data_IF_292722604755
#
_entry.id   IF_292722604755
#
_cell.length_a   1.000
_cell.length_b   1.000
_cell.length_c   1.000
_cell.angle_alpha   90.00
_cell.angle_beta   90.00
_cell.angle_gamma   90.00
#
_symmetry.space_group_name_H-M   'P 1'
#
loop_
_entity.id
_entity.type
_entity.pdbx_description
1 polymer ?
#
# COMPACT_ATOMS: atom_id res chain seq x y z
N UNK A 1 9.49 87.49 -22.60
CA UNK A 1 9.38 86.81 -23.79
C UNK A 1 9.02 85.88 -23.99
N UNK A 2 8.38 86.15 -25.26
CA UNK A 2 7.25 84.85 -25.80
C UNK A 2 7.73 83.82 -26.23
N UNK A 3 7.36 82.58 -25.86
CA UNK A 3 8.07 81.15 -26.53
C UNK A 3 6.46 80.50 -27.10
N UNK A 4 6.29 80.04 -28.06
CA UNK A 4 4.42 79.87 -28.65
C UNK A 4 4.11 78.43 -28.35
N UNK A 5 3.31 77.84 -28.40
CA UNK A 5 2.38 76.58 -28.80
C UNK A 5 2.71 76.02 -30.05
N UNK A 6 2.83 74.89 -29.78
CA UNK A 6 3.06 73.70 -31.10
C UNK A 6 2.41 72.10 -30.79
N UNK A 7 1.23 72.21 -30.87
CA UNK A 7 0.91 71.06 -31.45
C UNK A 7 0.68 69.61 -30.69
N UNK A 8 -0.86 69.68 -29.78
CA UNK A 8 -1.35 68.17 -29.51
C UNK A 8 -1.19 67.13 -30.46
N UNK A 9 -0.42 66.30 -30.49
CA UNK A 9 -0.56 64.95 -31.55
C UNK A 9 -1.53 64.14 -29.87
N UNK A 10 -2.84 63.85 -30.70
CA UNK A 10 -3.59 62.83 -29.89
C UNK A 10 -3.16 61.56 -30.28
N UNK A 11 -2.20 60.61 -29.78
CA UNK A 11 -1.73 59.38 -30.32
C UNK A 11 -3.26 58.45 -29.98
N UNK A 12 -4.26 57.56 -30.83
CA UNK A 12 -4.88 56.58 -30.40
C UNK A 12 -4.10 55.26 -30.18
N UNK A 13 -3.30 55.10 -29.03
CA UNK A 13 -3.11 53.38 -29.07
C UNK A 13 -4.10 52.63 -29.25
N UNK A 14 -4.86 52.16 -30.14
CA UNK A 14 -5.48 50.61 -30.38
C UNK A 14 -4.58 49.67 -29.72
N UNK A 15 -4.80 49.80 -28.49
CA UNK A 15 -4.40 48.06 -27.65
C UNK A 15 -5.14 47.14 -28.43
N UNK A 16 -4.75 45.94 -29.47
CA UNK A 16 -5.41 44.90 -29.64
C UNK A 16 -5.14 44.09 -29.02
N UNK A 17 -5.99 43.98 -27.80
CA UNK A 17 -6.25 42.34 -27.02
C UNK A 17 -6.42 41.49 -27.77
N UNK A 18 -5.58 40.80 -28.52
CA UNK A 18 -5.71 39.54 -28.41
C UNK A 18 -6.00 38.77 -27.50
N UNK A 19 -7.67 38.14 -27.02
CA UNK A 19 -7.99 37.26 -25.99
C UNK A 19 -7.46 35.95 -26.80
N UNK A 20 -6.66 35.26 -26.25
CA UNK A 20 -5.98 34.11 -26.33
C UNK A 20 -7.39 33.20 -25.52
N UNK A 21 -8.74 33.03 -26.00
CA UNK A 21 -9.35 31.74 -25.47
C UNK A 21 -8.77 31.03 -25.28
N UNK A 22 -7.82 30.95 -24.17
CA UNK A 22 -7.05 29.73 -23.70
C UNK A 22 -8.26 28.56 -23.29
N UNK A 23 -8.62 27.72 -24.10
CA UNK A 23 -9.53 26.34 -23.38
C UNK A 23 -8.56 25.54 -22.75
N UNK A 24 -8.44 26.07 -21.30
CA UNK A 24 -8.27 25.38 -20.74
C UNK A 24 -9.00 23.87 -20.85
N UNK A 25 -8.14 22.54 -21.00
CA UNK A 25 -8.57 21.64 -21.41
C UNK A 25 -8.56 21.08 -20.07
N UNK A 26 -9.18 20.83 -18.69
CA UNK A 26 -8.85 20.84 -17.31
C UNK A 26 -8.66 19.16 -17.96
N UNK A 27 -7.99 18.47 -17.45
CA UNK A 27 -7.73 16.67 -17.58
C UNK A 27 -8.90 16.55 -16.37
N UNK A 28 -9.74 15.92 -17.77
CA UNK A 28 -10.81 15.34 -17.07
C UNK A 28 -10.04 13.96 -16.26
N UNK A 29 -10.08 13.75 -15.12
CA UNK A 29 -9.95 12.79 -14.10
C UNK A 29 -10.32 12.37 -14.72
N UNK A 30 -9.74 10.92 -15.31
CA UNK A 30 -10.56 9.56 -15.23
C UNK A 30 -11.26 8.90 -14.56
N UNK A 31 -12.45 8.62 -14.40
CA UNK A 31 -13.04 8.06 -13.50
C UNK A 31 -12.56 6.99 -12.80
N UNK A 32 -12.06 6.42 -11.79
CA UNK A 32 -11.43 5.53 -11.01
C UNK A 32 -12.28 4.09 -11.30
N UNK A 33 -11.60 3.56 -12.42
CA UNK A 33 -12.00 2.39 -12.43
C UNK A 33 -12.85 1.71 -11.69
N UNK A 34 -14.25 1.47 -11.86
CA UNK A 34 -15.20 1.21 -10.72
C UNK A 34 -15.05 -0.61 -10.70
N UNK A 35 -15.11 -1.14 -8.82
CA UNK A 35 -14.65 -2.46 -8.85
C UNK A 35 -16.18 -2.88 -8.95
N UNK A 36 -16.05 -4.01 -9.77
CA UNK A 36 -17.48 -5.09 -9.91
C UNK A 36 -17.41 -5.92 -8.47
N UNK A 37 -18.27 -5.74 -8.02
CA UNK A 37 -18.27 -7.35 -6.65
C UNK A 37 -18.93 -8.54 -6.87
N UNK A 38 -18.68 -9.25 -6.46
CA UNK A 38 -19.13 -10.80 -6.68
C UNK A 38 -19.07 -11.43 -5.57
N UNK A 39 -19.56 -12.60 -4.75
CA UNK A 39 -19.36 -13.46 -3.64
C UNK A 39 -18.26 -13.96 -4.05
N UNK A 40 -17.16 -14.32 -3.37
CA UNK A 40 -16.33 -15.30 -3.57
C UNK A 40 -16.48 -16.84 -3.97
N UNK A 41 -15.66 -17.35 -4.61
CA UNK A 41 -16.39 -18.72 -5.13
C UNK A 41 -14.67 -19.38 -4.25
N UNK A 42 -14.80 -20.63 -4.11
CA UNK A 42 -14.11 -21.19 -3.50
C UNK A 42 -13.32 -21.11 -2.05
N UNK A 43 -13.70 -20.29 -1.40
CA UNK A 43 -13.13 -20.02 -0.18
C UNK A 43 -13.77 -21.15 1.21
N UNK A 44 -12.76 -21.47 1.58
CA UNK A 44 -12.77 -22.02 3.08
C UNK A 44 -14.47 -21.30 4.33
N UNK A 45 -14.87 -22.17 4.66
CA UNK A 45 -15.36 -21.60 6.21
C UNK A 45 -14.73 -21.09 7.21
N UNK A 46 -14.51 -20.18 7.79
CA UNK A 46 -15.77 -19.02 7.92
C UNK A 46 -16.20 -18.05 7.32
N UNK A 47 -14.98 -17.38 6.03
CA UNK A 47 -14.73 -16.55 5.23
C UNK A 47 -15.91 -16.70 4.17
N UNK A 48 -16.83 -17.17 4.15
CA UNK A 48 -18.05 -17.31 3.08
C UNK A 48 -18.96 -15.77 2.73
N UNK A 49 -18.99 -15.26 3.86
CA UNK A 49 -19.62 -13.90 3.55
C UNK A 49 -18.63 -12.65 2.95
N UNK A 50 -17.59 -13.31 2.96
CA UNK A 50 -16.37 -11.90 1.85
C UNK A 50 -17.13 -12.06 0.70
N UNK A 51 -16.93 -10.55 -0.45
CA UNK A 51 -17.13 -10.43 -1.61
C UNK A 51 -15.50 -10.16 -2.06
N UNK A 52 -15.35 -10.62 -3.47
CA UNK A 52 -14.35 -10.38 -4.53
C UNK A 52 -14.55 -9.66 -5.72
N UNK A 53 -13.55 -8.85 -5.91
CA UNK A 53 -13.99 -8.15 -7.29
C UNK A 53 -12.23 -7.89 -8.32
N UNK A 54 -12.31 -7.55 -8.92
CA UNK A 54 -11.06 -6.97 -9.88
C UNK A 54 -11.17 -5.79 -10.10
N UNK A 55 -9.94 -4.93 -9.84
CA UNK A 55 -9.54 -3.41 -10.01
C UNK A 55 -8.62 -3.44 -11.53
N UNK A 56 -8.90 -3.26 -12.80
CA UNK A 56 -8.04 -3.08 -13.90
C UNK A 56 -7.29 -1.05 -13.49
N UNK A 57 -5.73 -1.88 -14.20
CA UNK A 57 -4.99 -0.88 -13.62
C UNK A 57 -3.74 -1.16 -15.07
N UNK A 58 -3.32 0.29 -15.11
CA UNK A 58 -2.35 0.36 -16.26
C UNK A 58 -1.15 -0.61 -15.86
N UNK A 59 -0.82 -1.04 -16.94
CA UNK A 59 0.80 -1.98 -16.49
C UNK A 59 1.85 -1.28 -16.02
N UNK A 60 2.13 -0.23 -17.10
CA UNK A 60 2.71 1.21 -17.01
C UNK A 60 1.98 2.25 -16.69
N UNK A 61 2.43 3.18 -15.66
CA UNK A 61 1.56 4.60 -15.20
C UNK A 61 2.05 5.62 -16.03
N UNK A 62 3.77 5.34 -16.70
CA UNK A 62 3.96 6.43 -17.28
C UNK A 62 3.64 6.13 -18.83
N UNK A 63 3.32 5.01 -19.67
CA UNK A 63 2.68 5.14 -20.58
C UNK A 63 1.55 3.88 -20.43
N UNK A 64 0.28 4.51 -19.98
CA UNK A 64 -0.71 3.74 -19.75
C UNK A 64 -1.80 3.25 -20.85
N UNK A 65 -1.55 3.59 -22.20
CA UNK A 65 -2.19 2.83 -23.54
C UNK A 65 -1.08 1.30 -23.33
N UNK A 66 0.06 1.19 -22.97
CA UNK A 66 0.71 -0.26 -23.24
C UNK A 66 0.24 -1.28 -22.80
N UNK A 67 -0.51 -1.13 -21.34
CA UNK A 67 -1.39 -2.52 -21.49
C UNK A 67 -2.30 -2.20 -20.17
N UNK A 68 -2.70 -3.83 -19.50
CA UNK A 68 -3.61 -3.06 -18.28
C UNK A 68 -2.88 -5.12 -17.46
N UNK A 69 -2.94 -4.61 -16.08
CA UNK A 69 -2.82 -5.61 -15.62
C UNK A 69 -4.69 -5.44 -14.49
N UNK A 70 -5.27 -6.84 -14.45
CA UNK A 70 -6.17 -6.63 -12.90
C UNK A 70 -5.41 -6.83 -11.28
N UNK A 71 -5.48 -6.87 -10.65
CA UNK A 71 -5.72 -6.75 -8.98
C UNK A 71 -6.83 -7.28 -8.67
N UNK A 72 -6.98 -8.13 -7.96
CA UNK A 72 -7.89 -9.13 -7.26
C UNK A 72 -7.78 -8.18 -5.67
N UNK A 73 -9.46 -8.11 -5.53
CA UNK A 73 -9.27 -7.79 -4.47
C UNK A 73 -10.64 -8.70 -3.61
N UNK A 74 -10.10 -8.65 -2.40
CA UNK A 74 -11.63 -9.07 -1.32
C UNK A 74 -11.50 -7.90 0.00
N UNK A 75 -13.00 -8.00 -0.10
CA UNK A 75 -13.96 -7.07 1.14
C UNK A 75 -14.51 -8.00 1.90
N UNK A 76 -14.71 -7.62 3.34
CA UNK A 76 -15.46 -8.28 4.24
C UNK A 76 -16.42 -6.87 4.64
N UNK A 77 -17.61 -6.55 4.54
CA UNK A 77 -18.75 -5.66 3.91
C UNK A 77 -18.69 -5.13 5.86
N UNK A 78 -18.72 -4.05 6.10
CA UNK A 78 -19.03 -3.50 7.41
C UNK A 78 -20.45 -4.04 8.31
N UNK A 79 -20.23 -4.45 9.21
CA UNK A 79 -21.40 -5.34 10.48
C UNK A 79 -22.27 -4.01 11.06
N UNK A 80 -21.70 -2.84 11.23
CA UNK A 80 -22.73 -1.93 11.85
C UNK A 80 -22.41 -0.86 10.90
N UNK A 81 -22.91 0.52 11.29
CA UNK A 81 -23.16 2.25 10.83
C UNK A 81 -21.58 1.99 10.13
N UNK A 82 -21.70 2.02 8.54
CA UNK A 82 -20.88 2.10 7.36
C UNK A 82 -20.28 3.66 7.88
N UNK A 83 -18.79 3.86 8.34
CA UNK A 83 -17.88 4.99 7.87
C UNK A 83 -17.28 5.57 6.17
N UNK A 84 -17.20 3.96 6.20
CA UNK A 84 -16.19 4.23 5.17
C UNK A 84 -15.68 2.96 4.56
N UNK A 85 -14.25 2.81 3.92
CA UNK A 85 -13.76 1.04 3.92
C UNK A 85 -12.31 1.47 4.39
N UNK A 86 -11.62 0.47 4.70
CA UNK A 86 -10.37 0.76 5.42
C UNK A 86 -9.80 -0.51 4.40
N UNK A 87 -8.29 0.02 3.97
CA UNK A 87 -7.78 -1.10 2.83
C UNK A 87 -6.42 -1.22 3.72
N UNK A 88 -6.12 -2.22 3.77
CA UNK A 88 -4.91 -3.26 4.38
C UNK A 88 -4.00 -3.72 3.04
N UNK A 89 -2.90 -3.36 3.45
CA UNK A 89 -1.74 -3.65 2.29
C UNK A 89 -0.46 -4.75 3.23
N UNK A 90 -0.55 -5.95 3.13
CA UNK A 90 0.43 -6.38 4.42
C UNK A 90 1.47 -6.75 3.08
N UNK A 91 2.56 -6.33 3.58
CA UNK A 91 3.74 -6.39 3.15
C UNK A 91 4.09 -7.81 2.99
N UNK A 92 5.79 -7.49 2.37
CA UNK A 92 6.65 -8.98 2.32
C UNK A 92 6.14 -9.64 1.03
N UNK A 93 6.61 -10.87 0.43
CA UNK A 93 6.41 -11.22 -0.89
C UNK A 93 5.16 -12.81 -0.65
N UNK A 94 4.89 -12.45 0.71
CA UNK A 94 3.98 -13.88 0.64
C UNK A 94 2.50 -13.80 1.39
N UNK A 95 2.01 -12.42 1.31
CA UNK A 95 0.62 -11.58 1.95
C UNK A 95 -0.49 -11.96 0.65
N UNK A 96 -1.16 -12.69 0.58
CA UNK A 96 -2.64 -12.63 -0.51
C UNK A 96 -3.81 -12.27 0.52
N UNK A 97 -4.87 -11.98 -0.99
CA UNK A 97 -6.20 -11.94 -0.24
C UNK A 97 -7.29 -12.91 0.55
N UNK A 98 -6.27 -14.38 0.18
CA UNK A 98 -6.69 -15.12 1.41
C UNK A 98 -6.31 -15.63 2.43
N UNK A 99 -5.04 -15.01 2.79
CA UNK A 99 -4.51 -14.75 4.32
C UNK A 99 -5.01 -13.54 4.94
N UNK A 100 -5.46 -12.37 3.68
CA UNK A 100 -6.51 -11.31 4.60
C UNK A 100 -7.50 -11.97 5.16
N UNK A 101 -8.59 -13.00 4.02
CA UNK A 101 -9.80 -13.90 4.32
C UNK A 101 -9.40 -14.33 6.01
N UNK A 102 -8.57 -14.69 6.21
CA UNK A 102 -8.29 -15.93 7.49
C UNK A 102 -7.70 -14.64 8.48
N UNK A 103 -7.05 -13.52 8.50
CA UNK A 103 -7.16 -12.49 9.15
C UNK A 103 -8.41 -11.37 9.32
N UNK A 104 -9.38 -11.45 8.88
CA UNK A 104 -10.95 -10.90 8.53
C UNK A 104 -11.10 -10.50 9.78
N UNK A 105 -10.98 -11.96 10.85
CA UNK A 105 -11.55 -11.63 12.32
C UNK A 105 -11.25 -11.22 13.45
N UNK A 106 -9.74 -11.04 13.23
CA UNK A 106 -8.92 -10.75 14.23
C UNK A 106 -8.72 -8.65 14.25
N UNK A 107 -9.68 -8.12 12.88
CA UNK A 107 -10.00 -6.91 13.06
C UNK A 107 -11.88 -6.59 13.14
N UNK A 108 -12.87 -7.80 13.76
CA UNK A 108 -13.75 -7.34 14.03
C UNK A 108 -14.41 -6.06 14.67
N UNK A 109 -13.35 -5.68 15.74
CA UNK A 109 -14.12 -3.99 16.04
C UNK A 109 -14.52 -2.91 15.11
N UNK A 110 -13.20 -3.07 13.99
CA UNK A 110 -12.91 -2.27 12.76
C UNK A 110 -14.14 -2.51 11.89
N UNK A 111 -14.25 -3.82 11.60
CA UNK A 111 -15.57 -4.06 10.45
C UNK A 111 -16.84 -3.55 11.17
N UNK A 112 -17.11 -3.21 12.84
CA UNK A 112 -18.32 -2.41 13.01
C UNK A 112 -18.61 -1.25 12.32
N UNK A 113 -17.15 -0.65 11.85
CA UNK A 113 -17.58 0.60 11.05
C UNK A 113 -16.68 0.51 9.61
N UNK A 114 -16.31 -0.21 8.99
CA UNK A 114 -15.38 -0.10 8.11
C UNK A 114 -15.76 -1.20 7.17
N UNK A 115 -15.82 -1.30 5.59
CA UNK A 115 -15.68 -2.24 5.17
C UNK A 115 -14.24 -2.75 5.54
N UNK A 116 -13.44 -3.84 5.41
CA UNK A 116 -12.21 -4.54 5.66
C UNK A 116 -11.85 -4.32 4.26
N UNK A 117 -11.05 -4.14 3.25
CA UNK A 117 -10.92 -4.44 1.88
C UNK A 117 -9.13 -5.07 1.91
N UNK A 118 -8.97 -5.89 1.02
CA UNK A 118 -7.32 -6.12 0.96
C UNK A 118 -7.56 -6.57 -0.99
N UNK A 119 -6.24 -6.46 -1.28
CA UNK A 119 -5.93 -6.93 -2.51
C UNK A 119 -4.38 -7.24 -2.83
N UNK A 120 -4.72 -8.39 -3.84
CA UNK A 120 -3.17 -8.99 -4.22
C UNK A 120 -2.57 -7.69 -5.06
N UNK A 121 -1.19 -7.79 -4.85
CA UNK A 121 0.07 -6.67 -5.35
C UNK A 121 -0.22 -7.34 -6.91
N UNK A 122 0.33 -6.24 -7.62
CA UNK A 122 1.31 -6.54 -9.22
C UNK A 122 2.05 -7.93 -8.83
N UNK A 123 2.06 -9.00 -9.76
CA UNK A 123 2.58 -10.69 -9.37
C UNK A 123 2.65 -11.04 -8.07
N UNK A 124 1.52 -10.97 -7.77
CA UNK A 124 1.35 -11.86 -6.08
C UNK A 124 -0.43 -12.29 -6.49
N UNK A 125 -0.77 -13.76 -5.69
CA UNK A 125 -1.80 -14.24 -5.56
C UNK A 125 -2.89 -13.84 -6.89
N UNK A 126 -3.99 -14.18 -7.16
CA UNK A 126 -5.38 -13.79 -8.29
C UNK A 126 -4.27 -12.37 -9.21
N UNK A 127 -3.32 -11.29 -9.09
CA UNK A 127 -3.08 -10.21 -10.05
C UNK A 127 -1.96 -10.75 -10.72
N UNK A 128 -1.88 -11.92 -11.54
CA UNK A 128 -1.34 -11.75 -12.26
C UNK A 128 0.12 -12.77 -12.00
N UNK A 129 0.44 -14.06 -11.10
CA UNK A 129 1.54 -14.15 -10.42
C UNK A 129 2.63 -14.43 -11.46
N UNK A 130 3.85 -14.35 -11.32
CA UNK A 130 4.64 -14.65 -12.28
C UNK A 130 4.83 -16.32 -12.70
N UNK A 131 4.96 -17.18 -13.75
CA UNK A 131 4.76 -18.13 -13.90
C UNK A 131 6.88 -18.41 -14.07
N UNK A 132 7.08 -18.61 -12.99
CA UNK A 132 8.71 -19.17 -13.16
C UNK A 132 9.03 -20.22 -13.66
N UNK A 133 8.67 -20.48 -15.15
CA UNK A 133 8.77 -21.88 -15.77
C UNK A 133 8.70 -22.80 -15.40
N UNK A 134 8.95 -24.45 -15.59
CA UNK A 134 8.56 -26.01 -15.52
C UNK A 134 9.00 -25.95 -13.81
N UNK A 135 9.86 -25.31 -13.34
CA UNK A 135 10.47 -25.75 -12.14
C UNK A 135 9.60 -25.85 -10.52
N UNK A 136 9.02 -27.41 -10.76
CA UNK A 136 7.98 -27.59 -9.73
C UNK A 136 8.54 -27.45 -8.22
N UNK A 137 9.88 -26.83 -7.85
CA UNK A 137 10.03 -26.81 -6.72
C UNK A 137 9.63 -24.91 -6.67
N UNK A 138 9.84 -24.55 -7.15
CA UNK A 138 8.98 -22.80 -7.18
C UNK A 138 7.54 -23.43 -6.70
N UNK A 139 6.64 -23.72 -7.78
CA UNK A 139 5.32 -23.88 -7.41
C UNK A 139 4.85 -24.67 -6.14
N UNK A 140 5.57 -25.57 -5.79
CA UNK A 140 5.63 -26.39 -4.49
C UNK A 140 5.93 -24.99 -3.49
N UNK A 141 7.21 -24.33 -3.53
CA UNK A 141 7.35 -23.38 -2.32
C UNK A 141 6.35 -22.67 -2.12
N UNK A 142 5.42 -21.78 -3.10
CA UNK A 142 4.66 -20.67 -3.07
C UNK A 142 3.40 -21.40 -2.56
N UNK A 143 2.75 -23.23 -2.88
CA UNK A 143 1.70 -24.00 -2.40
C UNK A 143 1.94 -24.06 -1.32
N UNK A 144 1.17 -23.69 0.06
CA UNK A 144 0.81 -23.74 1.48
C UNK A 144 0.14 -25.19 1.44
N UNK A 145 0.55 -26.34 1.90
CA UNK A 145 0.29 -27.49 1.86
C UNK A 145 -0.52 -27.54 2.99
N UNK A 146 -1.04 -29.02 4.03
CA UNK A 146 -0.72 -29.50 5.32
C UNK A 146 0.40 -29.83 5.45
N UNK A 147 0.34 -29.29 6.86
CA UNK A 147 1.93 -29.91 7.23
C UNK A 147 3.08 -29.34 7.28
N UNK A 148 2.97 -28.39 6.94
CA UNK A 148 3.98 -26.86 7.22
C UNK A 148 4.63 -26.68 8.37
N UNK A 149 5.75 -26.88 8.07
CA UNK A 149 6.70 -26.26 9.71
C UNK A 149 7.21 -24.69 9.46
N UNK A 150 6.95 -24.05 10.79
CA UNK A 150 7.28 -22.28 10.31
C UNK A 150 9.01 -22.52 11.30
N UNK A 151 9.77 -22.17 10.20
CA UNK A 151 10.79 -22.00 10.22
C UNK A 151 11.23 -20.27 10.05
N UNK A 152 12.30 -19.72 10.89
CA UNK A 152 12.57 -18.55 11.05
C UNK A 152 12.50 -17.73 9.66
N UNK A 153 12.05 -16.84 9.85
CA UNK A 153 11.55 -15.70 9.01
C UNK A 153 10.20 -15.80 7.25
N UNK A 154 9.18 -15.81 8.23
CA UNK A 154 8.14 -15.32 7.70
C UNK A 154 7.35 -16.47 6.44
N UNK A 155 7.52 -17.60 5.25
CA UNK A 155 6.95 -18.24 4.92
C UNK A 155 6.96 -19.49 5.30
N UNK A 156 6.00 -20.35 5.00
CA UNK A 156 5.59 -21.55 5.22
C UNK A 156 6.45 -22.42 4.56
N UNK A 157 7.32 -23.13 4.96
CA UNK A 157 7.90 -24.27 3.87
C UNK A 157 7.29 -25.47 3.85
N UNK A 158 6.63 -25.85 2.62
CA UNK A 158 6.29 -27.35 2.34
C UNK A 158 7.51 -28.49 2.82
N UNK A 159 6.73 -29.33 3.98
CA UNK A 159 7.74 -30.43 4.42
C UNK A 159 8.61 -31.24 3.21
N UNK A 160 8.02 -31.37 2.29
CA UNK A 160 8.54 -32.11 0.87
C UNK A 160 9.77 -31.50 0.68
N UNK A 161 10.00 -30.30 0.48
CA UNK A 161 10.65 -29.64 0.05
C UNK A 161 12.66 -29.64 0.97
N UNK A 162 13.13 -30.07 0.49
CA UNK A 162 14.74 -30.31 0.96
C UNK A 162 15.55 -28.45 1.96
N UNK A 163 16.02 -28.69 2.54
CA UNK A 163 16.52 -27.27 2.55
C UNK A 163 17.64 -26.59 1.57
N UNK A 164 17.92 -27.86 0.52
CA UNK A 164 18.90 -27.42 -0.57
C UNK A 164 17.88 -27.01 -1.79
N UNK A 165 16.60 -27.00 -1.76
CA UNK A 165 15.56 -26.63 -3.03
C UNK A 165 15.15 -25.94 -2.25
N UNK A 166 14.69 -25.07 -1.18
CA UNK A 166 14.22 -23.59 -0.40
C UNK A 166 15.55 -23.03 -0.56
N UNK A 167 16.88 -23.65 -0.52
CA UNK A 167 17.84 -22.46 0.01
C UNK A 167 18.19 -22.27 -1.91
N UNK A 168 18.35 -22.88 -2.61
CA UNK A 168 18.30 -22.49 -4.26
C UNK A 168 17.00 -22.03 -4.82
N UNK A 169 15.92 -22.07 -4.10
CA UNK A 169 14.69 -21.09 -4.71
C UNK A 169 14.66 -19.45 -4.02
N UNK A 170 15.12 -19.79 -2.96
CA UNK A 170 15.20 -18.32 -2.38
C UNK A 170 16.62 -17.57 -2.99
N UNK A 171 17.46 -17.94 -2.86
CA UNK A 171 18.88 -17.50 -3.95
C UNK A 171 18.29 -17.25 -5.15
N UNK A 172 17.68 -18.37 -5.60
CA UNK A 172 17.15 -17.74 -7.78
C UNK A 172 15.84 -16.87 -7.57
N UNK A 173 15.03 -16.46 -6.04
CA UNK A 173 13.72 -15.51 -6.20
C UNK A 173 14.98 -13.73 -5.86
N UNK A 174 15.91 -14.15 -4.79
CA UNK A 174 16.78 -12.84 -4.61
C UNK A 174 17.63 -12.34 -5.47
N UNK A 175 18.23 -13.94 -6.79
CA UNK A 175 19.25 -12.75 -7.71
C UNK A 175 17.88 -12.30 -8.83
N UNK A 176 16.83 -12.96 -9.04
CA UNK A 176 15.90 -12.64 -10.09
C UNK A 176 15.54 -10.90 -9.55
N UNK A 177 15.22 -10.85 -8.18
CA UNK A 177 15.09 -9.19 -7.03
C UNK A 177 16.38 -8.14 -7.24
N UNK A 178 17.52 -9.02 -7.06
CA UNK A 178 18.55 -8.15 -7.20
C UNK A 178 18.93 -8.19 -9.18
N UNK A 179 18.47 -8.73 -10.00
CA UNK A 179 18.84 -8.42 -11.21
C UNK A 179 17.90 -7.21 -11.86
N UNK A 180 16.43 -7.71 -11.13
CA UNK A 180 16.03 -6.64 -11.37
C UNK A 180 16.02 -5.18 -11.19
N UNK A 181 16.44 -5.35 -9.95
CA UNK A 181 17.16 -4.10 -8.87
C UNK A 181 18.64 -3.12 -9.64
N UNK A 182 19.48 -4.44 -10.34
CA UNK A 182 20.51 -4.11 -10.98
C UNK A 182 19.99 -3.19 -12.38
N UNK A 183 18.66 -4.01 -13.08
CA UNK A 183 18.67 -3.07 -14.25
C UNK A 183 17.93 -2.16 -14.33
N UNK A 184 17.16 -1.73 -13.04
CA UNK A 184 16.54 -0.59 -12.31
C UNK A 184 17.76 0.53 -12.16
N UNK A 185 18.53 0.08 -11.44
CA UNK A 185 20.09 1.02 -11.06
C UNK A 185 21.03 1.31 -11.98
N UNK A 186 21.90 0.30 -11.97
CA UNK A 186 23.04 0.48 -13.67
C UNK A 186 22.36 0.94 -14.47
N UNK A 187 21.44 0.67 -15.08
CA UNK A 187 21.02 0.98 -16.33
C UNK A 187 20.08 2.33 -16.42
N UNK A 188 19.84 2.96 -15.10
CA UNK A 188 19.06 4.49 -14.86
C UNK A 188 20.07 5.28 -14.08
N UNK A 189 21.11 5.03 -13.46
CA UNK A 189 21.95 5.45 -12.32
C UNK A 189 20.61 5.60 -11.26
N UNK A 190 20.30 4.78 -10.44
CA UNK A 190 19.98 5.17 -8.79
C UNK A 190 20.65 5.94 -8.02
N UNK A 191 20.25 7.57 -8.46
CA UNK A 191 19.83 7.60 -6.95
C UNK A 191 18.89 7.30 -6.59
N UNK A 192 18.28 6.69 -5.15
CA UNK A 192 16.99 6.63 -4.72
C UNK A 192 16.56 7.88 -4.73
N UNK A 193 15.37 8.43 -6.25
CA UNK A 193 14.31 9.59 -6.70
C UNK A 193 14.05 9.70 -5.16
N UNK A 194 14.51 10.82 -4.63
CA UNK A 194 13.77 11.04 -3.65
C UNK A 194 11.94 11.04 -3.81
N UNK A 195 11.22 10.55 -3.88
CA UNK A 195 10.25 10.04 -3.78
C UNK A 195 9.38 11.21 -3.46
N UNK A 196 8.67 11.54 -4.17
CA UNK A 196 7.76 13.51 -3.89
C UNK A 196 7.07 13.05 -2.28
N UNK A 197 7.88 14.28 -2.08
CA UNK A 197 7.38 14.31 -0.53
C UNK A 197 6.07 14.64 -0.66
N UNK A 198 5.31 13.75 0.31
CA UNK A 198 3.73 13.75 0.26
C UNK A 198 3.03 14.54 1.25
N UNK A 199 2.79 15.78 0.79
CA UNK A 199 2.48 16.58 1.82
C UNK A 199 0.21 15.99 2.50
N UNK A 200 0.46 15.74 3.64
CA UNK A 200 -0.70 15.11 3.81
C UNK A 200 -1.62 16.36 4.67
N UNK A 201 -3.07 16.60 4.17
CA UNK A 201 -3.49 17.78 4.65
C UNK A 201 -5.02 17.54 5.09
N UNK A 202 -5.14 16.18 5.51
CA UNK A 202 -6.62 16.01 5.79
C UNK A 202 -6.54 15.92 7.16
N UNK A 203 -7.92 15.90 7.69
CA UNK A 203 -8.17 16.01 8.77
C UNK A 203 -7.64 15.72 10.54
N UNK A 204 -7.23 14.58 10.05
CA UNK A 204 -6.59 13.91 11.11
C UNK A 204 -4.74 13.94 10.98
N UNK A 205 -3.95 13.71 12.02
CA UNK A 205 -2.55 13.10 11.55
C UNK A 205 -1.98 11.60 11.40
N UNK A 206 -1.45 11.48 10.47
CA UNK A 206 -1.17 9.96 9.97
C UNK A 206 -0.54 9.20 11.39
N UNK A 207 -1.15 8.26 11.54
CA UNK A 207 -0.76 6.85 12.66
C UNK A 207 0.50 6.03 12.38
N UNK A 208 1.61 6.42 12.21
CA UNK A 208 2.64 5.14 12.08
C UNK A 208 3.42 4.38 13.38
N UNK A 209 2.81 3.23 13.32
CA UNK A 209 3.02 2.14 14.18
C UNK A 209 4.59 1.44 13.54
N UNK A 210 5.56 1.23 15.06
CA UNK A 210 6.29 1.08 14.93
C UNK A 210 7.05 -0.16 16.18
N UNK A 211 7.82 -1.75 16.33
CA UNK A 211 8.32 -2.42 16.80
C UNK A 211 9.48 -1.81 16.90
N UNK A 212 10.25 -2.06 18.57
CA UNK A 212 11.84 -1.38 18.78
C UNK A 212 12.83 -2.45 18.41
N UNK A 213 12.65 -3.55 17.80
CA UNK A 213 13.58 -4.75 17.67
C UNK A 213 12.97 -5.06 16.12
N UNK A 214 11.84 -4.36 15.27
CA UNK A 214 11.46 -4.90 14.15
C UNK A 214 12.84 -5.06 13.04
N UNK A 215 13.65 -6.23 12.62
CA UNK A 215 14.73 -6.29 11.70
C UNK A 215 13.75 -6.14 10.36
N UNK A 216 12.79 -6.35 10.48
CA UNK A 216 11.94 -6.16 8.79
C UNK A 216 11.77 -4.74 8.32
N UNK A 217 11.30 -4.16 9.56
CA UNK A 217 11.04 -2.29 9.10
C UNK A 217 11.37 -1.97 10.41
N UNK A 218 12.98 -1.69 10.42
CA UNK A 218 13.37 -1.11 11.50
C UNK A 218 13.02 0.58 12.00
N UNK A 219 12.76 0.71 13.01
CA UNK A 219 12.35 2.00 14.01
C UNK A 219 12.85 3.22 12.97
N UNK A 220 14.26 3.74 12.79
CA UNK A 220 14.59 4.24 11.75
C UNK A 220 14.00 4.90 10.74
N UNK A 221 13.60 3.34 9.62
CA UNK A 221 12.48 3.51 8.82
C UNK A 221 11.49 4.48 8.82
N UNK A 222 10.33 3.87 10.14
CA UNK A 222 9.52 4.27 10.42
C UNK A 222 9.42 5.58 11.26
N UNK A 223 10.53 6.60 11.65
CA UNK A 223 11.02 8.16 11.77
C UNK A 223 11.36 8.29 10.58
N UNK A 224 11.73 7.80 9.47
CA UNK A 224 11.97 8.53 8.06
C UNK A 224 10.62 8.80 7.54
N UNK A 225 9.43 8.01 7.32
CA UNK A 225 8.18 7.97 7.25
C UNK A 225 7.47 9.18 7.58
N UNK A 226 7.30 8.85 9.08
CA UNK A 226 7.21 9.88 9.85
C UNK A 226 6.81 11.49 9.39
N UNK A 227 8.00 11.56 9.19
CA UNK A 227 8.95 12.98 8.78
C UNK A 227 8.51 13.49 7.19
N UNK A 228 8.49 12.57 6.34
CA UNK A 228 8.10 12.53 5.06
C UNK A 228 6.29 12.89 4.53
N UNK A 229 5.66 12.23 5.87
CA UNK A 229 4.07 12.57 5.38
C UNK A 229 3.68 13.74 6.31
N UNK A 230 4.46 14.77 6.86
CA UNK A 230 4.05 16.26 7.59
C UNK A 230 4.02 15.74 9.18
N UNK A 231 5.05 15.28 9.75
CA UNK A 231 4.67 14.89 10.93
C UNK A 231 3.95 13.69 11.45
N UNK A 232 3.88 12.93 11.06
CA UNK A 232 2.62 11.94 11.61
C UNK A 232 2.83 11.56 12.91
N UNK A 233 2.14 11.54 13.76
CA UNK A 233 1.98 10.56 14.69
C UNK A 233 2.89 9.43 15.48
N UNK A 234 3.84 8.65 15.99
CA UNK A 234 4.35 7.66 15.71
C UNK A 234 3.69 6.96 16.96
N UNK A 235 3.50 5.53 17.11
CA UNK A 235 3.31 4.44 18.36
C UNK A 235 4.35 3.85 18.43
N UNK A 236 5.20 3.31 19.24
CA UNK A 236 5.84 2.55 19.43
C UNK A 236 5.36 1.24 20.23
N UNK A 237 5.94 0.42 19.79
CA UNK A 237 5.71 -1.74 20.51
C UNK A 237 7.37 -1.54 20.79
N UNK A 238 7.25 -2.05 22.41
CA UNK A 238 8.68 -2.33 22.93
C UNK A 238 9.06 -3.87 22.42
N UNK A 239 8.89 -4.38 21.17
CA UNK A 239 9.11 -6.14 21.03
C UNK A 239 9.92 -6.04 19.47
N UNK A 240 9.53 -7.71 19.16
CA UNK A 240 10.48 -8.05 18.21
C UNK A 240 9.91 -8.70 17.04
N UNK A 241 8.28 -8.25 17.05
CA UNK A 241 7.80 -8.90 16.20
C UNK A 241 7.74 -7.45 15.23
N UNK A 242 7.76 -8.22 13.79
CA UNK A 242 6.97 -7.75 12.57
C UNK A 242 5.25 -7.37 12.97
N UNK A 243 4.97 -5.97 12.38
CA UNK A 243 3.72 -5.42 12.38
C UNK A 243 3.25 -5.69 14.02
N UNK A 244 2.51 -4.60 15.02
CA UNK A 244 2.35 -4.40 15.85
C UNK A 244 0.91 -4.77 16.11
N UNK A 245 -0.31 -4.71 15.10
CA UNK A 245 -1.53 -4.30 15.35
C UNK A 245 -2.02 -5.71 14.95
N UNK A 246 -3.08 -6.61 15.04
CA UNK A 246 -3.14 -6.21 16.33
C UNK A 246 -2.40 -7.26 17.45
N UNK A 247 -1.47 -7.87 17.06
CA UNK A 247 -0.82 -8.68 18.14
C UNK A 247 -0.10 -8.16 19.28
N UNK A 248 0.62 -6.87 19.37
CA UNK A 248 1.01 -6.21 19.80
C UNK A 248 0.61 -5.45 21.69
N UNK A 249 -0.68 -6.88 21.84
CA UNK A 249 -1.11 -6.76 22.67
C UNK A 249 -2.80 -5.70 23.06
N UNK A 250 -3.48 -5.39 24.47
CA UNK A 250 -4.33 -4.51 24.28
C UNK A 250 -3.56 -3.38 24.69
N UNK A 251 -2.58 -3.04 24.59
CA UNK A 251 -1.81 -1.57 24.45
C UNK A 251 -2.35 -0.87 23.21
N UNK A 252 -1.71 -1.87 22.07
CA UNK A 252 -1.51 -1.32 20.66
C UNK A 252 -2.55 -1.19 20.46
N UNK A 253 -3.29 -2.49 20.44
CA UNK A 253 -5.11 -2.21 19.69
C UNK A 253 -6.11 -1.78 20.23
N UNK A 254 -5.66 -1.19 21.68
CA UNK A 254 -6.56 -0.33 21.93
C UNK A 254 -6.38 1.22 21.39
N UNK A 255 -5.37 1.69 21.25
CA UNK A 255 -5.03 3.09 21.25
C UNK A 255 -5.05 2.96 19.30
N UNK A 256 -4.89 2.35 18.63
CA UNK A 256 -4.76 2.20 17.01
C UNK A 256 -6.38 1.85 16.72
N UNK A 257 -7.52 0.93 17.86
CA UNK A 257 -8.58 1.53 17.36
C UNK A 257 -9.66 2.41 18.02
N UNK A 258 -9.00 3.33 19.24
CA UNK A 258 -9.60 4.74 19.67
C UNK A 258 -9.48 5.63 18.32
N UNK A 259 -8.05 5.35 17.90
CA UNK A 259 -8.10 6.40 16.48
C UNK A 259 -8.52 6.23 15.36
N UNK A 260 -9.00 5.03 15.06
CA UNK A 260 -9.35 4.47 13.90
C UNK A 260 -11.20 4.74 14.24
N UNK A 261 -11.56 4.37 15.34
CA UNK A 261 -12.88 4.11 15.42
C UNK A 261 -13.62 5.51 16.24
N UNK A 262 -13.00 6.24 17.18
CA UNK A 262 -13.29 7.05 17.81
C UNK A 262 -12.55 8.81 17.68
N UNK A 263 -10.95 8.87 17.04
CA UNK A 263 -10.74 10.13 16.02
C UNK A 263 -10.10 10.12 17.50
N UNK A 264 -9.71 9.29 18.83
CA UNK A 264 -8.65 10.00 19.24
C UNK A 264 -7.27 9.76 19.30
N UNK A 265 -6.52 10.74 19.21
CA UNK A 265 -5.22 10.94 18.56
C UNK A 265 -4.47 10.40 20.00
N UNK A 266 -3.62 9.48 19.49
CA UNK A 266 -2.69 8.76 20.51
C UNK A 266 -1.78 9.90 20.92
N UNK A 267 -1.00 10.17 22.21
CA UNK A 267 -0.27 11.08 22.46
C UNK A 267 0.73 11.18 21.63
N UNK A 268 1.74 12.07 21.39
CA UNK A 268 2.70 12.22 20.44
C UNK A 268 4.24 11.42 21.37
N UNK A 269 4.73 10.03 20.80
CA UNK A 269 5.80 9.58 21.04
C UNK A 269 5.36 8.65 22.19
N UNK A 270 4.13 8.14 22.35
CA UNK A 270 3.51 6.65 22.84
C UNK A 270 4.18 5.57 22.69
N UNK A 271 4.57 5.21 23.73
CA UNK A 271 5.22 4.14 23.99
C UNK A 271 4.10 2.66 24.46
N UNK A 272 4.09 1.58 24.04
CA UNK A 272 3.60 0.21 24.84
C UNK A 272 4.35 -0.62 25.04
N UNK A 273 4.05 -1.47 26.24
CA UNK A 273 5.37 -2.33 26.61
C UNK A 273 4.93 -3.77 26.21
N UNK A 274 6.41 -5.06 25.83
CA UNK A 274 5.87 -5.90 25.73
C UNK A 274 5.06 -6.71 26.42
N UNK A 275 3.75 -7.13 26.26
CA UNK A 275 3.05 -8.63 27.35
C UNK A 275 3.63 -9.62 27.06
N UNK A 276 3.88 -9.98 28.51
CA UNK A 276 4.98 -11.07 28.16
C UNK A 276 3.73 -12.73 27.87
#
# INVERSE_FOLDING_TARGET
MTFPSLFRRRVLVVACTAAVLGTALSPVAAAAPAVSWGRCTGLPEPVRDLECGTLTVPLDYAEPGSGTIELALIRARATGGRAGSMVFNFGGGGHDVLDFAAQAPQYAALRTRYDLVSFDRRGSGGSAPPRCGTDRAADRFLALGPGVGRMVLDAGVNPDLSLRDVGTLLTRISQDSYDRFLAACVKAGCEPAAGPTIHYTGPAPILVITATNDTAAPPAGAARLARKLGDAVTLTYEGDNHGSYPIGGPCVTDRVEDYLLRNKIPAPGISCPKTG
#
